data_IF_546598956627
#
_entry.id   IF_546598956627
#
_cell.length_a   1.000
_cell.length_b   1.000
_cell.length_c   1.000
_cell.angle_alpha   90.00
_cell.angle_beta   90.00
_cell.angle_gamma   90.00
#
_symmetry.space_group_name_H-M   'P 1'
#
loop_
_entity.id
_entity.type
_entity.pdbx_description
1 polymer ?
#
# COMPACT_ATOMS: atom_id res chain seq x y z
N UNK A 1 -19.19 55.60 0.72
CA UNK A 1 -18.51 54.49 0.48
C UNK A 1 -17.24 54.28 0.74
N UNK A 2 -16.95 53.51 1.84
CA UNK A 2 -15.63 52.83 2.13
C UNK A 2 -15.63 51.40 2.78
N UNK A 3 -15.48 50.75 1.07
CA UNK A 3 -14.97 49.46 1.45
C UNK A 3 -13.22 48.91 2.65
N UNK A 4 -13.79 48.33 3.73
CA UNK A 4 -12.37 47.64 4.69
C UNK A 4 -12.13 46.69 3.94
N UNK A 5 -11.23 47.29 3.17
CA UNK A 5 -10.98 45.92 2.43
C UNK A 5 -9.56 45.67 3.55
N UNK A 6 -10.02 44.63 4.65
CA UNK A 6 -8.93 43.90 5.80
C UNK A 6 -7.68 43.25 4.24
N UNK A 7 -6.49 43.74 3.93
CA UNK A 7 -5.35 43.12 3.79
C UNK A 7 -5.23 41.73 4.42
N UNK A 8 -5.20 40.91 4.39
CA UNK A 8 -4.96 39.17 4.79
C UNK A 8 -3.47 39.29 4.79
N UNK A 9 -2.85 39.32 6.10
CA UNK A 9 -1.64 39.53 7.06
C UNK A 9 -0.68 38.45 6.38
N UNK A 10 0.48 38.46 5.93
CA UNK A 10 0.82 37.48 4.91
C UNK A 10 1.41 36.55 6.19
N UNK A 11 1.25 35.30 6.21
CA UNK A 11 1.70 34.77 7.18
C UNK A 11 3.27 33.67 6.82
N UNK A 12 4.30 34.45 7.75
CA UNK A 12 5.44 34.35 7.26
C UNK A 12 6.17 32.58 7.52
N UNK A 13 7.10 32.21 7.40
CA UNK A 13 7.17 30.47 7.88
C UNK A 13 7.43 30.01 8.78
N UNK A 14 7.28 29.39 9.78
CA UNK A 14 7.10 28.60 11.13
C UNK A 14 8.58 28.63 11.58
N UNK A 15 8.96 27.89 10.70
CA UNK A 15 10.40 27.55 10.79
C UNK A 15 11.60 28.35 10.05
N UNK A 16 11.74 29.20 9.36
CA UNK A 16 12.89 30.39 8.91
C UNK A 16 12.57 31.65 9.33
N UNK A 17 11.27 31.62 9.46
CA UNK A 17 10.64 32.98 9.29
C UNK A 17 10.91 34.74 8.55
N UNK A 18 11.53 33.93 6.80
CA UNK A 18 11.92 34.51 6.07
C UNK A 18 10.75 34.93 5.18
N UNK A 19 10.49 33.53 4.57
CA UNK A 19 9.61 33.29 3.47
C UNK A 19 8.25 32.77 3.76
N UNK A 20 7.47 33.39 2.78
CA UNK A 20 6.00 33.46 3.04
C UNK A 20 5.38 31.52 3.54
N UNK A 21 4.60 31.31 4.42
CA UNK A 21 4.32 30.07 4.33
C UNK A 21 3.50 29.45 3.16
N UNK A 22 3.36 28.42 3.06
CA UNK A 22 3.08 27.76 1.05
C UNK A 22 1.86 27.01 1.59
N UNK A 23 2.32 25.92 2.69
CA UNK A 23 1.45 24.67 3.35
C UNK A 23 1.29 24.72 5.05
N UNK A 24 0.53 23.72 5.26
CA UNK A 24 0.12 24.05 6.74
C UNK A 24 0.41 22.09 6.85
N UNK A 25 1.26 22.08 8.00
CA UNK A 25 1.38 20.67 8.07
C UNK A 25 0.51 20.33 8.77
N UNK A 26 -0.14 18.72 8.53
CA UNK A 26 -1.27 17.69 9.38
C UNK A 26 -0.58 17.39 10.23
N UNK A 27 0.30 17.08 10.31
CA UNK A 27 0.81 16.60 11.73
C UNK A 27 1.02 17.53 13.09
N UNK A 28 1.74 18.91 12.94
CA UNK A 28 2.19 20.10 13.68
C UNK A 28 1.12 21.29 13.61
N UNK A 29 0.30 21.21 12.74
CA UNK A 29 -0.43 22.14 12.39
C UNK A 29 0.09 23.40 12.03
N UNK A 30 1.98 23.19 11.70
CA UNK A 30 2.71 24.63 11.42
C UNK A 30 2.67 24.71 10.68
N UNK A 31 2.75 26.27 9.99
CA UNK A 31 2.80 26.75 8.63
C UNK A 31 4.26 27.05 8.22
N UNK A 32 4.30 26.69 6.59
CA UNK A 32 5.63 26.57 6.44
C UNK A 32 5.93 27.02 4.90
N UNK A 33 7.35 27.09 4.00
CA UNK A 33 7.28 27.83 3.00
C UNK A 33 8.11 26.39 2.49
N UNK A 34 7.62 26.33 1.29
CA UNK A 34 8.32 24.79 0.15
C UNK A 34 9.83 24.68 0.64
N UNK A 35 10.43 25.45 0.93
CA UNK A 35 11.82 24.96 0.88
C UNK A 35 12.22 24.42 2.53
N UNK A 36 11.88 24.73 3.25
CA UNK A 36 11.65 24.59 4.68
C UNK A 36 11.04 23.19 4.87
N UNK A 37 10.17 22.96 4.05
CA UNK A 37 9.24 21.57 3.96
C UNK A 37 10.35 20.67 3.46
N UNK A 38 10.77 20.79 2.35
CA UNK A 38 11.55 19.55 1.61
C UNK A 38 12.68 19.46 2.86
N UNK A 39 13.12 20.28 2.87
CA UNK A 39 14.48 19.73 4.27
C UNK A 39 14.02 18.82 4.83
N UNK A 40 12.72 19.45 5.92
CA UNK A 40 12.16 18.63 6.36
C UNK A 40 11.62 17.40 6.64
N UNK A 41 11.01 17.02 5.51
CA UNK A 41 10.29 15.76 4.73
C UNK A 41 11.54 14.36 4.64
N UNK A 42 12.66 15.45 4.17
CA UNK A 42 13.90 14.44 3.69
C UNK A 42 14.52 13.74 4.57
N UNK A 43 14.43 15.24 5.85
CA UNK A 43 15.06 14.27 7.11
C UNK A 43 14.47 13.93 7.80
N UNK A 44 12.94 13.91 8.29
CA UNK A 44 12.81 13.18 9.14
C UNK A 44 12.34 11.70 8.67
N UNK A 45 12.71 11.72 7.19
CA UNK A 45 12.63 10.33 6.72
C UNK A 45 14.65 9.75 6.61
N UNK A 46 15.07 10.50 6.68
CA UNK A 46 16.51 10.43 6.91
C UNK A 46 16.61 9.63 8.35
N UNK A 47 16.17 10.77 9.45
CA UNK A 47 16.01 9.80 10.72
C UNK A 47 15.16 8.73 11.09
N UNK A 48 14.54 8.23 10.19
CA UNK A 48 13.83 7.04 10.70
C UNK A 48 14.90 5.96 9.79
N UNK A 49 14.88 6.51 8.81
CA UNK A 49 16.42 5.14 8.09
C UNK A 49 17.25 4.83 9.06
N UNK A 50 18.03 5.78 9.37
CA UNK A 50 19.13 5.61 10.15
C UNK A 50 18.60 5.48 11.64
N UNK A 51 18.05 5.84 12.49
CA UNK A 51 17.60 4.93 13.90
C UNK A 51 17.14 3.84 13.85
N UNK A 52 16.79 3.50 12.57
CA UNK A 52 16.28 1.98 12.64
C UNK A 52 17.24 1.11 11.96
N UNK A 53 18.68 1.68 11.37
CA UNK A 53 19.26 0.85 10.98
C UNK A 53 18.47 0.18 9.59
N UNK A 54 17.99 0.76 8.90
CA UNK A 54 17.16 -0.02 7.92
C UNK A 54 18.52 -0.42 6.81
N UNK A 55 19.45 0.06 6.15
CA UNK A 55 20.34 -0.17 5.31
C UNK A 55 21.58 -0.04 5.87
N UNK A 56 22.53 -0.73 5.38
CA UNK A 56 23.95 -0.83 5.12
C UNK A 56 24.27 -0.55 3.86
N UNK A 57 25.94 0.45 4.07
CA UNK A 57 26.88 0.30 2.86
C UNK A 57 26.83 -0.82 1.88
N UNK A 58 26.64 -0.40 0.53
CA UNK A 58 26.59 -1.73 -0.26
C UNK A 58 25.81 -2.60 -0.78
N UNK A 59 24.96 -2.13 0.17
CA UNK A 59 23.53 -3.50 -0.04
C UNK A 59 22.47 -2.81 -1.37
N UNK A 60 21.79 -3.99 -1.94
CA UNK A 60 21.59 -3.64 -3.10
C UNK A 60 19.77 -3.61 -3.02
N UNK A 61 19.20 -2.67 -3.21
CA UNK A 61 17.97 -2.63 -2.53
C UNK A 61 16.85 -2.28 -3.88
N UNK A 62 15.83 -3.05 -3.65
CA UNK A 62 14.89 -2.83 -4.52
C UNK A 62 13.25 -2.23 -4.10
N UNK A 63 13.46 -0.71 -4.81
CA UNK A 63 12.09 -0.09 -4.52
C UNK A 63 10.71 -0.65 -5.35
N UNK A 64 9.75 -0.99 -4.71
CA UNK A 64 8.77 -1.62 -5.37
C UNK A 64 7.54 -0.51 -5.80
N UNK A 65 8.22 -0.33 -7.34
CA UNK A 65 7.39 0.63 -8.02
C UNK A 65 5.87 0.36 -8.61
N UNK A 66 4.50 0.80 -7.45
CA UNK A 66 3.55 0.75 -8.56
C UNK A 66 2.91 1.77 -9.88
N UNK A 67 4.11 2.67 -9.97
CA UNK A 67 3.78 3.73 -10.65
C UNK A 67 2.57 4.74 -10.11
N UNK A 68 2.06 4.40 -8.60
CA UNK A 68 1.56 5.32 -7.85
C UNK A 68 2.45 6.51 -7.12
N UNK A 69 1.61 7.27 -6.39
CA UNK A 69 2.23 8.28 -5.82
C UNK A 69 3.16 8.09 -4.97
N UNK A 70 3.21 7.18 -4.06
CA UNK A 70 3.56 6.81 -2.55
C UNK A 70 5.28 6.16 -3.19
N UNK A 71 5.30 5.93 -4.15
CA UNK A 71 6.13 4.70 -4.73
C UNK A 71 7.00 5.64 -5.52
N UNK A 72 6.34 6.51 -6.12
CA UNK A 72 7.27 7.59 -6.93
C UNK A 72 8.19 8.20 -6.02
N UNK A 73 7.09 8.57 -4.79
CA UNK A 73 8.13 10.11 -3.96
C UNK A 73 9.28 9.35 -3.24
N UNK A 74 8.93 7.75 -2.81
CA UNK A 74 9.97 7.13 -1.98
C UNK A 74 11.15 6.71 -2.98
N UNK A 75 10.99 6.48 -4.00
CA UNK A 75 12.08 6.73 -5.42
C UNK A 75 13.00 7.54 -5.15
N UNK A 76 11.95 8.80 -5.78
CA UNK A 76 13.16 10.19 -5.71
C UNK A 76 13.63 10.39 -4.24
N UNK A 77 13.14 10.33 -3.30
CA UNK A 77 13.66 10.88 -1.86
C UNK A 77 14.63 9.71 -1.37
N UNK A 78 14.30 8.33 -1.77
CA UNK A 78 15.83 7.31 -1.42
C UNK A 78 16.82 7.71 -2.14
N UNK A 79 16.52 7.75 -3.69
CA UNK A 79 17.77 8.78 -4.33
C UNK A 79 18.56 9.94 -4.02
N UNK A 80 17.61 10.84 -3.42
CA UNK A 80 18.00 12.22 -3.07
C UNK A 80 18.92 11.89 -1.70
N UNK A 81 18.26 11.36 -0.95
CA UNK A 81 19.12 10.87 0.27
C UNK A 81 20.42 10.19 0.10
N UNK A 82 20.21 8.88 -0.79
CA UNK A 82 21.27 8.09 -1.28
C UNK A 82 22.48 9.07 -1.45
N UNK A 83 22.23 9.91 -2.42
CA UNK A 83 23.93 11.17 -3.09
C UNK A 83 23.57 12.10 -1.84
N UNK A 84 23.05 12.15 -0.81
CA UNK A 84 23.77 13.77 -0.20
C UNK A 84 23.64 13.07 1.45
N UNK A 85 23.68 11.85 1.83
CA UNK A 85 24.52 11.51 3.05
C UNK A 85 25.41 10.00 2.39
N UNK A 86 25.25 10.38 0.85
CA UNK A 86 26.25 8.85 0.88
C UNK A 86 26.05 7.32 1.96
N UNK A 87 25.14 7.10 1.52
CA UNK A 87 24.29 5.44 2.34
C UNK A 87 25.34 4.48 1.12
N UNK A 88 25.84 4.79 -0.52
CA UNK A 88 26.20 4.03 -0.91
C UNK A 88 25.52 2.72 -1.53
N UNK A 89 23.99 3.05 -1.63
CA UNK A 89 22.92 1.93 -2.04
C UNK A 89 22.97 1.95 -3.51
N UNK A 90 22.96 0.31 -3.84
CA UNK A 90 22.55 0.51 -5.53
C UNK A 90 21.03 -0.13 -5.11
N UNK A 91 20.10 1.01 -6.24
CA UNK A 91 19.03 1.14 -5.88
C UNK A 91 18.90 0.30 -7.30
N UNK A 92 17.59 -0.18 -7.40
CA UNK A 92 16.80 -0.89 -8.43
C UNK A 92 15.32 -0.43 -8.12
N UNK A 93 14.79 -0.24 -9.54
CA UNK A 93 12.97 0.10 -9.21
C UNK A 93 13.02 -1.27 -9.79
N UNK A 94 11.46 -2.18 -8.89
CA UNK A 94 10.78 -3.67 -8.91
C UNK A 94 9.23 -3.50 -9.28
N UNK A 95 8.72 -3.53 -10.19
CA UNK A 95 7.45 -3.19 -11.08
C UNK A 95 6.81 -5.18 -10.87
N UNK A 96 5.14 -4.81 -10.64
CA UNK A 96 4.69 -6.38 -10.99
C UNK A 96 4.20 -6.15 -12.05
N UNK A 97 4.17 -6.25 -13.00
CA UNK A 97 2.49 -6.26 -14.19
C UNK A 97 1.57 -7.30 -13.87
N UNK A 98 0.48 -7.30 -13.41
CA UNK A 98 -0.57 -8.25 -12.87
C UNK A 98 -1.58 -8.57 -14.63
N UNK A 99 -1.44 -7.78 -15.63
CA UNK A 99 -1.93 -8.31 -17.02
C UNK A 99 -3.72 -7.66 -16.28
N UNK A 100 -3.50 -6.48 -16.36
CA UNK A 100 -4.96 -5.65 -16.19
C UNK A 100 -5.49 -4.75 -17.24
N UNK A 101 -6.01 -5.08 -18.51
CA UNK A 101 -6.16 -4.26 -19.83
C UNK A 101 -6.64 -2.69 -19.42
N UNK A 102 -6.11 -1.50 -19.74
CA UNK A 102 -6.72 -0.65 -19.72
C UNK A 102 -6.40 0.08 -18.26
N UNK A 103 -5.64 -0.45 -17.42
CA UNK A 103 -5.02 0.26 -16.29
C UNK A 103 -3.54 0.29 -15.84
N UNK A 104 -2.97 -1.23 -16.06
CA UNK A 104 -1.78 -1.65 -16.16
C UNK A 104 -0.66 -0.57 -16.83
N UNK A 105 -1.40 -0.80 -18.53
CA UNK A 105 -0.13 0.16 -19.42
C UNK A 105 -0.30 1.16 -19.28
N UNK A 106 -0.53 2.45 -18.76
CA UNK A 106 -0.61 3.71 -18.43
C UNK A 106 0.34 3.96 -16.95
N UNK A 107 0.38 3.02 -15.99
CA UNK A 107 0.45 3.15 -14.65
C UNK A 107 2.29 2.30 -15.04
N UNK A 108 2.55 1.32 -15.90
CA UNK A 108 3.99 1.20 -16.93
C UNK A 108 4.40 1.40 -17.40
N UNK A 109 4.15 2.48 -18.24
CA UNK A 109 4.88 3.64 -18.88
C UNK A 109 5.07 4.75 -18.11
N UNK A 110 4.69 5.27 -16.51
CA UNK A 110 4.68 6.02 -15.90
C UNK A 110 6.24 5.45 -14.81
N UNK A 111 5.94 4.23 -14.85
CA UNK A 111 7.16 3.24 -13.71
C UNK A 111 8.54 3.41 -14.62
N UNK A 112 8.59 3.25 -16.26
CA UNK A 112 9.66 3.17 -17.50
C UNK A 112 10.18 4.47 -17.09
N UNK A 113 9.06 5.79 -17.56
CA UNK A 113 9.57 7.09 -17.25
C UNK A 113 10.52 7.83 -15.94
N UNK A 114 10.07 7.23 -15.13
CA UNK A 114 10.45 7.16 -13.85
C UNK A 114 12.25 6.51 -13.91
N UNK A 115 12.42 5.25 -14.64
CA UNK A 115 13.36 4.50 -14.48
C UNK A 115 14.32 5.79 -15.40
N UNK A 116 13.94 6.17 -16.41
CA UNK A 116 14.89 7.54 -16.67
C UNK A 116 15.07 8.72 -16.52
N UNK A 117 13.76 9.30 -15.54
CA UNK A 117 14.34 10.32 -14.22
C UNK A 117 14.96 10.44 -13.68
N UNK A 118 14.47 9.23 -12.74
CA UNK A 118 15.85 8.95 -11.42
C UNK A 118 17.28 8.02 -12.16
N UNK A 119 17.16 7.72 -13.56
CA UNK A 119 18.33 6.71 -13.38
C UNK A 119 18.70 5.85 -12.70
N UNK A 120 17.48 5.25 -12.23
CA UNK A 120 17.15 3.78 -11.80
C UNK A 120 17.06 1.99 -12.65
N UNK A 121 17.92 1.40 -12.75
CA UNK A 121 17.65 0.22 -13.40
C UNK A 121 16.37 -0.41 -12.78
N UNK A 122 15.07 -0.57 -13.76
CA UNK A 122 13.94 -1.42 -13.56
C UNK A 122 13.76 -2.40 -13.91
N UNK A 123 13.48 -3.59 -13.07
CA UNK A 123 12.74 -5.02 -13.60
C UNK A 123 11.33 -4.89 -13.44
N UNK A 124 10.62 -5.50 -14.61
CA UNK A 124 9.08 -5.74 -14.81
C UNK A 124 9.27 -7.43 -14.92
N UNK A 125 8.51 -7.86 -13.64
CA UNK A 125 7.92 -9.09 -13.61
C UNK A 125 6.36 -9.65 -14.07
N UNK A 126 6.27 -10.00 -15.26
CA UNK A 126 4.34 -9.95 -15.28
C UNK A 126 3.94 -11.77 -14.46
N UNK A 127 2.98 -11.98 -14.36
CA UNK A 127 1.73 -12.96 -13.72
C UNK A 127 1.73 -13.60 -14.69
N UNK A 128 2.06 -13.33 -16.04
CA UNK A 128 1.81 -14.20 -17.29
C UNK A 128 3.13 -14.96 -17.03
N UNK A 129 4.06 -14.61 -17.48
CA UNK A 129 5.70 -15.11 -16.90
C UNK A 129 5.62 -16.19 -15.96
N UNK A 130 5.23 -15.49 -14.29
CA UNK A 130 5.56 -16.25 -13.33
C UNK A 130 4.25 -17.52 -13.12
N UNK A 131 3.12 -17.10 -13.33
CA UNK A 131 2.41 -17.97 -12.98
C UNK A 131 1.47 -18.81 -14.43
N UNK A 132 1.91 -18.18 -15.45
CA UNK A 132 0.68 -18.24 -16.92
C UNK A 132 -0.42 -17.82 -16.79
N UNK A 133 -0.84 -16.96 -15.76
CA UNK A 133 -2.04 -16.21 -15.88
C UNK A 133 -2.00 -14.97 -16.11
N UNK A 134 -2.42 -14.10 -16.33
CA UNK A 134 -2.77 -12.90 -16.17
C UNK A 134 -4.17 -12.70 -15.27
N UNK A 135 -4.45 -11.34 -14.54
CA UNK A 135 -5.39 -11.50 -13.44
C UNK A 135 -6.74 -10.97 -14.43
N UNK A 136 -6.93 -10.66 -15.85
CA UNK A 136 -7.91 -10.50 -16.68
C UNK A 136 -8.56 -11.96 -17.06
N UNK A 137 -7.46 -13.26 -17.35
CA UNK A 137 -7.98 -14.24 -17.46
C UNK A 137 -8.12 -15.58 -16.01
N UNK A 138 -7.92 -14.84 -14.79
CA UNK A 138 -8.00 -15.86 -13.43
C UNK A 138 -9.50 -14.67 -13.32
N UNK A 139 -10.09 -13.43 -13.70
CA UNK A 139 -11.26 -12.75 -13.52
C UNK A 139 -12.06 -13.36 -14.33
N UNK A 140 -11.80 -13.44 -15.31
CA UNK A 140 -12.69 -14.65 -16.76
C UNK A 140 -12.98 -15.96 -16.16
N UNK A 141 -12.66 -16.77 -15.42
CA UNK A 141 -12.68 -18.12 -14.90
C UNK A 141 -13.02 -17.91 -13.73
N UNK A 142 -12.75 -17.37 -11.90
CA UNK A 142 -13.69 -17.71 -11.35
C UNK A 142 -14.44 -16.48 -11.02
N UNK A 143 -14.72 -15.30 -11.97
CA UNK A 143 -15.72 -14.45 -11.57
C UNK A 143 -15.41 -13.23 -10.85
N UNK A 144 -15.82 -12.29 -10.38
CA UNK A 144 -15.84 -10.73 -9.63
C UNK A 144 -15.67 -11.17 -8.01
N UNK A 145 -15.61 -12.15 -7.49
CA UNK A 145 -15.68 -12.76 -6.23
C UNK A 145 -14.13 -13.20 -5.92
N UNK A 146 -13.34 -12.84 -4.82
CA UNK A 146 -12.31 -12.90 -4.35
C UNK A 146 -10.91 -12.84 -5.25
N UNK A 147 -11.16 -11.98 -6.00
CA UNK A 147 -10.22 -11.90 -7.29
C UNK A 147 -8.77 -11.11 -6.42
N UNK A 148 -9.43 -10.38 -5.41
CA UNK A 148 -8.16 -9.19 -4.27
C UNK A 148 -7.71 -10.60 -3.65
N UNK A 149 -7.87 -12.00 -3.31
CA UNK A 149 -7.22 -12.75 -2.76
C UNK A 149 -6.06 -13.58 -3.88
N UNK A 150 -6.58 -13.88 -5.09
CA UNK A 150 -5.26 -14.11 -5.88
C UNK A 150 -4.23 -12.94 -6.56
N UNK A 151 -4.81 -11.64 -6.72
CA UNK A 151 -3.83 -10.12 -7.01
C UNK A 151 -3.18 -10.41 -5.89
N UNK A 152 -3.76 -10.56 -4.27
CA UNK A 152 -2.67 -10.01 -3.40
C UNK A 152 -1.96 -11.13 -3.25
N UNK A 153 -1.85 -12.24 -3.26
CA UNK A 153 -1.25 -13.68 -2.94
C UNK A 153 0.22 -13.69 -3.75
N UNK A 154 -0.47 -13.29 -4.88
CA UNK A 154 0.45 -13.38 -6.57
C UNK A 154 1.16 -12.28 -6.44
N UNK A 155 1.02 -11.16 -5.97
CA UNK A 155 1.81 -9.49 -5.93
C UNK A 155 2.72 -10.16 -4.94
N UNK A 156 2.59 -10.11 -3.75
CA UNK A 156 4.02 -10.37 -2.91
C UNK A 156 4.40 -11.52 -2.90
N UNK A 157 4.77 -12.87 -3.82
CA UNK A 157 5.20 -13.66 -4.25
C UNK A 157 5.79 -13.10 -5.61
N UNK A 158 5.33 -12.44 -6.26
CA UNK A 158 5.52 -12.08 -7.73
C UNK A 158 6.78 -10.38 -7.22
N UNK A 159 6.81 -10.26 -6.25
CA UNK A 159 7.95 -9.29 -5.55
C UNK A 159 8.64 -10.51 -4.61
N UNK A 160 8.26 -11.18 -4.62
CA UNK A 160 9.69 -11.86 -3.79
C UNK A 160 10.20 -12.49 -4.45
N UNK A 161 9.57 -13.29 -5.89
CA UNK A 161 10.79 -13.63 -6.85
C UNK A 161 11.57 -12.44 -8.20
N UNK A 162 10.59 -11.49 -8.14
CA UNK A 162 11.52 -10.34 -8.80
C UNK A 162 12.78 -9.90 -8.03
N UNK A 163 12.64 -9.66 -6.68
CA UNK A 163 13.76 -9.05 -5.58
C UNK A 163 14.74 -10.60 -5.86
N UNK A 164 14.64 -11.59 -5.32
CA UNK A 164 15.47 -12.68 -5.79
C UNK A 164 16.18 -12.56 -7.16
N UNK A 165 15.20 -12.77 -8.52
CA UNK A 165 15.85 -12.52 -9.67
C UNK A 165 16.85 -11.24 -9.77
N UNK A 166 16.93 -9.85 -9.06
CA UNK A 166 17.74 -9.33 -8.82
C UNK A 166 18.59 -9.17 -8.12
N UNK A 167 18.65 -10.22 -6.99
CA UNK A 167 20.13 -10.52 -6.27
C UNK A 167 20.35 -9.20 -5.07
N UNK A 168 18.75 -8.70 -4.60
CA UNK A 168 19.02 -7.37 -3.59
C UNK A 168 18.39 -8.28 -2.56
N UNK A 169 19.04 -7.71 -0.96
CA UNK A 169 19.12 -7.63 -0.06
C UNK A 169 17.85 -7.28 0.58
N UNK A 170 17.10 -6.36 0.41
CA UNK A 170 15.79 -5.53 0.90
C UNK A 170 14.97 -4.98 -0.10
N UNK A 171 14.08 -5.13 0.16
CA UNK A 171 12.23 -4.67 -0.49
C UNK A 171 12.25 -3.21 0.15
N UNK A 172 12.22 -2.34 -0.24
CA UNK A 172 11.55 -1.16 0.02
C UNK A 172 9.89 -0.39 -0.31
N UNK A 173 9.14 -0.15 -0.11
CA UNK A 173 7.61 0.17 0.03
C UNK A 173 7.25 1.34 0.46
N UNK A 174 6.38 1.69 -0.34
CA UNK A 174 5.89 3.26 0.22
C UNK A 174 4.86 3.08 1.08
N UNK A 175 5.02 1.98 2.00
CA UNK A 175 3.88 2.18 2.86
C UNK A 175 3.79 3.62 3.61
N UNK A 176 2.85 4.60 4.14
CA UNK A 176 2.75 5.37 4.79
C UNK A 176 2.12 5.69 5.92
N UNK A 177 2.14 6.41 6.88
CA UNK A 177 1.56 6.51 8.35
C UNK A 177 0.01 5.50 8.19
N UNK A 178 -0.76 6.38 7.45
CA UNK A 178 -2.15 6.08 7.53
C UNK A 178 -2.57 4.42 6.95
N UNK A 179 -1.53 3.91 6.19
CA UNK A 179 -1.81 2.48 5.56
C UNK A 179 -1.52 1.35 7.14
N UNK A 180 -0.44 2.35 7.60
CA UNK A 180 -0.07 0.89 9.31
C UNK A 180 -1.06 1.15 9.96
N UNK A 181 -1.58 2.73 10.54
CA UNK A 181 -3.02 3.23 11.36
C UNK A 181 -3.93 2.40 10.40
N UNK A 182 -4.52 1.94 9.37
CA UNK A 182 -5.43 0.98 9.02
C UNK A 182 -5.13 -0.30 9.19
N UNK A 183 -3.57 -0.49 9.18
CA UNK A 183 -3.52 -2.18 9.59
C UNK A 183 -3.98 -2.41 10.89
N UNK A 184 -3.51 -1.04 11.76
CA UNK A 184 -3.79 -1.55 13.47
C UNK A 184 -5.28 -1.95 13.32
N UNK A 185 -5.98 -1.07 13.06
CA UNK A 185 -7.30 -0.82 13.31
C UNK A 185 -7.92 -2.12 12.89
N UNK A 186 -7.59 -2.32 11.37
CA UNK A 186 -8.31 -3.54 10.74
C UNK A 186 -7.77 -5.04 11.71
N UNK A 187 -6.55 -5.06 12.35
CA UNK A 187 -6.31 -6.31 13.07
C UNK A 187 -6.93 -6.37 14.36
N UNK A 188 -7.25 -5.04 14.99
CA UNK A 188 -7.85 -5.14 16.63
C UNK A 188 -9.60 -5.64 15.67
N UNK A 189 -9.99 -4.90 15.27
CA UNK A 189 -11.29 -5.61 14.65
C UNK A 189 -11.60 -6.36 14.38
N UNK A 190 -10.87 -7.46 13.51
CA UNK A 190 -10.76 -8.88 13.33
C UNK A 190 -10.37 -9.43 14.86
N UNK A 191 -9.74 -8.86 15.71
CA UNK A 191 -9.37 -9.50 16.89
C UNK A 191 -7.99 -10.83 16.63
N UNK A 192 -7.01 -10.44 15.21
CA UNK A 192 -6.15 -11.08 15.14
C UNK A 192 -4.45 -10.71 15.49
N UNK A 193 -4.84 -10.81 16.83
CA UNK A 193 -3.84 -10.69 17.88
C UNK A 193 -2.72 -10.98 17.54
N UNK A 194 -2.09 -12.25 16.69
CA UNK A 194 -0.74 -12.69 16.07
C UNK A 194 -0.42 -12.02 15.18
N UNK A 195 -1.15 -10.96 14.56
CA UNK A 195 -0.19 -9.97 13.64
C UNK A 195 -0.40 -8.34 14.11
N UNK A 196 -1.31 -8.12 15.26
CA UNK A 196 -1.34 -6.94 15.64
C UNK A 196 0.41 -6.68 15.88
N UNK A 197 1.16 -7.94 16.91
CA UNK A 197 2.40 -7.52 17.29
C UNK A 197 3.48 -7.29 16.18
N UNK A 198 3.27 -7.57 14.87
CA UNK A 198 3.89 -7.27 13.75
C UNK A 198 3.78 -6.40 12.68
N UNK A 199 2.33 -5.79 12.88
CA UNK A 199 1.94 -5.15 11.67
C UNK A 199 2.99 -3.79 11.76
N UNK A 200 3.12 -2.96 12.87
CA UNK A 200 3.60 -1.83 12.96
C UNK A 200 5.20 -2.07 12.90
N UNK A 201 5.58 -2.92 12.74
CA UNK A 201 7.41 -3.35 12.47
C UNK A 201 7.71 -2.59 11.18
N UNK A 202 8.52 -1.56 10.99
CA UNK A 202 9.17 -1.25 10.39
C UNK A 202 9.86 -1.84 9.19
N UNK A 203 10.94 -3.09 9.52
CA UNK A 203 11.30 -4.33 8.66
C UNK A 203 10.52 -5.60 9.01
N UNK A 204 9.75 -6.15 8.09
CA UNK A 204 8.97 -7.23 8.16
C UNK A 204 9.68 -8.36 7.26
N UNK A 205 9.51 -9.80 7.41
CA UNK A 205 10.47 -11.10 6.69
C UNK A 205 11.72 -10.62 6.78
N UNK A 206 12.47 -10.78 8.60
CA UNK A 206 13.94 -10.77 8.67
C UNK A 206 14.14 -12.32 8.80
N UNK A 207 12.74 -13.07 9.01
CA UNK A 207 12.90 -14.28 9.10
C UNK A 207 12.81 -15.45 7.66
N UNK A 208 13.05 -14.59 6.92
CA UNK A 208 12.78 -14.71 5.19
C UNK A 208 13.51 -14.36 4.73
N UNK A 209 13.62 -14.91 3.25
CA UNK A 209 14.91 -14.45 1.81
C UNK A 209 15.27 -13.02 2.21
N UNK A 210 14.25 -12.24 1.75
CA UNK A 210 14.05 -10.53 1.16
C UNK A 210 13.68 -10.23 2.90
N UNK A 211 14.35 -9.72 3.54
CA UNK A 211 13.44 -8.73 4.56
C UNK A 211 12.86 -7.26 3.24
N UNK A 212 11.48 -6.56 3.81
CA UNK A 212 10.78 -5.77 3.26
C UNK A 212 10.90 -4.28 4.03
N UNK A 213 11.27 -3.09 3.87
CA UNK A 213 11.37 -2.12 5.05
C UNK A 213 10.39 -0.93 4.27
N UNK A 214 10.07 -0.22 5.21
CA UNK A 214 9.00 0.94 5.07
C UNK A 214 9.34 2.05 5.80
N UNK A 215 9.89 3.15 4.99
CA UNK A 215 10.68 4.21 5.41
C UNK A 215 9.86 5.20 5.19
N UNK A 216 8.57 5.10 4.65
CA UNK A 216 7.30 6.19 5.41
C UNK A 216 6.57 5.54 6.59
N UNK A 217 6.94 4.84 7.33
CA UNK A 217 5.76 4.55 8.75
C UNK A 217 5.28 5.50 9.05
N UNK A 218 6.22 6.64 9.52
CA UNK A 218 5.69 7.92 10.07
C UNK A 218 5.12 8.91 9.31
N UNK A 219 5.19 8.85 8.08
CA UNK A 219 5.31 9.69 6.87
C UNK A 219 3.61 9.83 6.93
N UNK A 220 2.92 10.92 6.80
CA UNK A 220 1.66 11.13 6.35
C UNK A 220 1.61 10.89 4.48
N UNK A 221 0.07 10.35 4.44
CA UNK A 221 0.13 10.58 3.09
C UNK A 221 -0.12 11.94 2.44
N UNK A 222 -1.00 13.01 3.50
CA UNK A 222 -1.11 14.14 3.06
C UNK A 222 0.41 14.94 2.87
N UNK A 223 1.13 14.59 2.91
CA UNK A 223 2.48 14.93 3.10
C UNK A 223 3.19 14.54 1.89
N UNK A 224 2.97 13.40 1.61
CA UNK A 224 3.39 12.51 0.28
C UNK A 224 2.94 13.70 -0.89
N UNK A 225 1.33 13.26 -0.68
CA UNK A 225 0.50 13.87 -2.31
C UNK A 225 -0.60 14.73 -1.77
N UNK A 226 -1.33 15.94 -1.49
CA UNK A 226 -2.58 16.56 -1.22
C UNK A 226 -2.85 16.66 -2.82
N UNK A 227 -4.32 16.23 -2.72
CA UNK A 227 -5.05 16.89 -3.91
C UNK A 227 -5.64 18.54 -3.47
N UNK A 228 -5.56 19.69 -4.25
CA UNK A 228 -6.14 20.89 -3.87
C UNK A 228 -7.95 20.36 -3.72
N UNK A 229 -8.26 20.67 -2.22
CA UNK A 229 -9.89 20.83 -2.01
C UNK A 229 -9.44 22.28 -2.61
N UNK A 230 -11.28 22.18 -3.39
CA UNK A 230 -11.89 23.57 -3.99
C UNK A 230 -12.42 24.71 -3.03
N UNK A 231 -13.01 24.12 -2.12
CA UNK A 231 -13.73 24.68 -1.22
C UNK A 231 -12.87 26.02 -0.08
N UNK A 232 -11.75 25.41 -0.25
CA UNK A 232 -11.12 27.03 0.21
C UNK A 232 -9.47 27.31 -0.65
N UNK A 233 -10.24 28.16 -1.18
CA UNK A 233 -8.44 28.51 -1.86
C UNK A 233 -7.11 29.44 -1.40
N UNK A 234 -6.86 28.34 -0.38
CA UNK A 234 -5.38 28.58 0.22
C UNK A 234 -5.27 27.43 0.78
N UNK A 235 -3.98 26.90 0.01
CA UNK A 235 -2.94 26.57 0.50
C UNK A 235 -3.19 24.98 0.83
N UNK A 236 -3.02 24.24 0.13
CA UNK A 236 -2.80 22.85 0.32
C UNK A 236 -2.10 22.09 -1.13
N UNK A 237 -1.19 21.40 -1.06
CA UNK A 237 -0.05 21.13 -2.37
C UNK A 237 1.04 20.49 -1.53
N UNK A 238 1.50 19.51 -2.17
CA UNK A 238 2.21 18.69 -1.13
C UNK A 238 3.94 18.44 -1.97
N UNK A 239 4.57 17.45 -1.61
CA UNK A 239 6.07 17.20 -1.86
C UNK A 239 6.30 17.14 -3.54
N UNK A 240 5.48 15.69 -3.94
CA UNK A 240 5.35 15.40 -5.45
C UNK A 240 4.70 16.93 -6.27
N UNK A 241 3.59 17.15 -5.93
CA UNK A 241 3.36 18.10 -6.79
C UNK A 241 4.45 19.05 -6.74
N UNK A 242 5.06 19.78 -5.90
CA UNK A 242 5.73 20.90 -5.41
C UNK A 242 7.41 20.30 -6.40
N UNK A 243 7.51 19.13 -6.36
CA UNK A 243 8.56 18.61 -7.18
C UNK A 243 8.24 18.23 -8.63
N UNK A 244 7.19 18.61 -8.83
CA UNK A 244 6.51 17.88 -10.17
C UNK A 244 6.97 16.47 -11.10
N UNK A 245 7.13 15.77 -9.95
CA UNK A 245 7.34 14.49 -10.25
C UNK A 245 6.26 13.55 -10.88
N UNK A 246 6.35 12.74 -11.93
CA UNK A 246 5.64 11.92 -13.03
C UNK A 246 4.89 10.90 -12.31
N UNK A 247 4.07 11.00 -11.75
CA UNK A 247 2.88 9.29 -11.05
C UNK A 247 2.03 9.49 -11.71
N UNK A 248 1.36 8.29 -12.10
CA UNK A 248 -0.02 7.76 -12.42
C UNK A 248 -0.81 7.75 -10.88
N UNK A 249 -1.95 9.09 -11.45
CA UNK A 249 -3.39 8.61 -10.45
C UNK A 249 -4.38 8.56 -11.18
N UNK A 250 -5.53 7.03 -10.68
CA UNK A 250 -6.96 7.28 -11.52
C UNK A 250 -7.91 7.73 -10.60
N UNK A 251 -7.55 9.36 -10.32
CA UNK A 251 -8.05 10.31 -10.08
C UNK A 251 -8.79 11.62 -11.18
N UNK A 252 -7.92 11.19 -12.00
CA UNK A 252 -8.25 11.55 -13.22
C UNK A 252 -8.44 10.53 -14.40
N UNK A 253 -9.10 9.31 -14.51
CA UNK A 253 -9.46 8.66 -15.38
C UNK A 253 -11.10 8.91 -16.09
N UNK A 254 -12.10 10.38 -15.86
CA UNK A 254 -12.87 11.00 -16.74
C UNK A 254 -12.24 12.10 -17.70
N UNK A 255 -11.24 12.20 -18.21
CA UNK A 255 -10.43 13.24 -18.74
C UNK A 255 -9.72 12.56 -19.75
N UNK A 256 -9.92 11.99 -20.66
CA UNK A 256 -9.20 11.52 -22.47
C UNK A 256 -9.98 11.29 -23.04
N UNK A 257 -10.04 11.95 -24.45
CA UNK A 257 -8.84 12.75 -24.89
C UNK A 257 -9.68 13.70 -25.57
N UNK A 258 -9.77 15.53 -25.16
CA UNK A 258 -9.24 16.58 -26.57
C UNK A 258 -9.15 17.97 -25.21
N UNK A 259 -8.55 18.49 -26.13
CA UNK A 259 -7.91 19.51 -25.75
C UNK A 259 -6.59 19.50 -25.16
N UNK A 260 -5.51 19.95 -25.34
CA UNK A 260 -4.63 20.78 -25.38
C UNK A 260 -4.75 22.07 -24.85
N UNK A 261 -4.34 22.60 -23.86
CA UNK A 261 -4.14 24.48 -23.68
C UNK A 261 -5.23 24.72 -23.03
N UNK A 262 -5.00 25.19 -21.94
CA UNK A 262 -5.80 26.18 -20.88
C UNK A 262 -6.60 26.46 -20.67
N UNK A 263 -6.96 26.35 -19.09
CA UNK A 263 -7.71 26.82 -18.44
C UNK A 263 -8.90 26.36 -18.02
N UNK A 264 -9.53 25.10 -17.12
CA UNK A 264 -10.71 24.86 -16.53
C UNK A 264 -10.72 24.01 -15.34
N UNK A 265 -10.86 24.56 -14.45
CA UNK A 265 -10.92 23.88 -13.25
C UNK A 265 -12.61 24.60 -12.50
N UNK A 266 -13.21 24.36 -13.62
CA UNK A 266 -15.05 25.51 -12.75
C UNK A 266 -15.86 24.18 -13.24
N UNK A 267 -15.95 22.77 -14.08
CA UNK A 267 -17.08 22.29 -14.22
C UNK A 267 -17.21 20.78 -13.95
N UNK A 268 -16.38 20.44 -12.63
CA UNK A 268 -16.68 19.16 -12.24
C UNK A 268 -17.58 19.05 -10.68
N UNK A 269 -18.52 20.32 -10.90
CA UNK A 269 -19.36 20.39 -9.68
C UNK A 269 -20.59 20.43 -9.67
N UNK A 270 -21.37 19.62 -10.69
CA UNK A 270 -22.75 19.24 -10.06
C UNK A 270 -23.14 18.09 -9.95
N UNK A 271 -22.12 17.00 -10.28
CA UNK A 271 -22.62 15.34 -10.14
C UNK A 271 -21.40 14.71 -9.77
N UNK A 272 -22.21 14.46 -8.22
CA UNK A 272 -21.47 13.28 -7.36
C UNK A 272 -20.09 14.14 -6.24
N UNK A 273 -21.14 14.05 -5.01
CA UNK A 273 -20.26 14.53 -3.99
C UNK A 273 -19.85 13.40 -3.21
N UNK A 274 -19.08 12.11 -4.08
CA UNK A 274 -18.18 11.09 -3.12
C UNK A 274 -17.59 10.40 -4.10
N UNK A 275 -15.79 11.32 -4.42
CA UNK A 275 -14.81 10.62 -5.15
C UNK A 275 -14.09 10.40 -3.90
N UNK A 276 -13.70 9.24 -3.73
CA UNK A 276 -12.29 8.63 -2.38
C UNK A 276 -11.21 8.33 -3.30
N UNK A 277 -9.95 8.70 -3.23
CA UNK A 277 -8.87 8.21 -3.15
C UNK A 277 -8.42 7.16 -2.80
N UNK A 278 -7.37 6.21 -3.93
CA UNK A 278 -6.76 5.20 -3.58
C UNK A 278 -5.53 4.64 -3.68
N UNK A 279 -4.76 4.12 -2.67
CA UNK A 279 -3.93 3.37 -2.79
C UNK A 279 -4.76 1.94 -2.67
N UNK A 280 -3.59 0.52 -2.99
CA UNK A 280 -4.24 -1.13 -3.38
C UNK A 280 -4.61 -0.44 -4.87
N UNK A 281 -3.55 -0.62 -5.60
CA UNK A 281 -3.37 -1.07 -6.73
C UNK A 281 -4.28 -2.47 -7.33
N UNK A 282 -5.45 -2.93 -8.33
CA UNK A 282 -5.61 -4.10 -8.69
C UNK A 282 -7.13 -3.79 -8.32
N UNK A 283 -7.38 -3.79 -6.75
CA UNK A 283 -8.40 -3.70 -6.37
C UNK A 283 -9.73 -2.25 -6.76
N UNK A 284 -9.20 -1.89 -7.42
CA UNK A 284 -10.33 -0.71 -7.83
C UNK A 284 -11.68 -1.03 -8.59
N UNK A 285 -10.88 -1.78 -9.26
CA UNK A 285 -11.66 -2.06 -10.76
C UNK A 285 -12.74 -3.40 -10.48
N UNK A 286 -12.44 -4.31 -9.76
CA UNK A 286 -12.67 -5.54 -9.47
C UNK A 286 -12.68 -5.63 -8.36
N UNK A 287 -12.86 -4.68 -6.98
CA UNK A 287 -13.27 -4.98 -5.83
C UNK A 287 -13.79 -3.40 -4.81
N UNK A 288 -15.18 -2.50 -5.89
CA UNK A 288 -15.40 -1.71 -4.97
C UNK A 288 -15.72 -1.35 -3.61
N UNK A 289 -15.65 -2.13 -2.98
CA UNK A 289 -16.71 -2.25 -1.70
C UNK A 289 -15.66 -3.09 -0.73
N UNK A 290 -14.60 -2.34 -0.52
CA UNK A 290 -13.22 -3.14 0.08
C UNK A 290 -13.63 -2.63 1.45
N UNK A 291 -13.55 -3.10 2.26
CA UNK A 291 -13.67 -3.15 4.25
C UNK A 291 -12.54 -2.16 4.55
N UNK A 292 -11.54 -2.15 3.88
CA UNK A 292 -9.91 -1.01 3.95
C UNK A 292 -10.76 0.21 3.97
N UNK A 293 -11.87 0.63 2.55
CA UNK A 293 -12.27 2.08 2.58
C UNK A 293 -13.09 2.51 3.63
N UNK A 294 -13.86 1.68 4.75
CA UNK A 294 -13.90 2.01 5.52
C UNK A 294 -13.06 2.74 7.05
N UNK A 295 -12.27 1.75 6.99
CA UNK A 295 -11.15 2.21 7.96
C UNK A 295 -10.38 3.31 7.52
N UNK A 296 -10.13 3.85 6.59
CA UNK A 296 -9.65 4.65 6.17
C UNK A 296 -10.60 5.99 6.09
N UNK A 297 -11.90 5.88 5.62
CA UNK A 297 -12.96 7.09 6.31
C UNK A 297 -12.62 7.64 7.53
N UNK A 298 -12.97 6.51 8.32
CA UNK A 298 -12.64 6.39 10.08
C UNK A 298 -11.40 7.55 10.26
N UNK A 299 -10.23 7.00 9.88
CA UNK A 299 -9.11 7.72 10.31
C UNK A 299 -8.76 9.03 9.76
N UNK A 300 -9.33 9.13 8.41
CA UNK A 300 -9.46 10.75 8.10
C UNK A 300 -10.20 11.64 8.64
N UNK A 301 -11.29 11.13 9.47
CA UNK A 301 -12.30 12.19 10.22
C UNK A 301 -11.94 11.61 11.70
N UNK A 302 -10.70 10.80 11.81
CA UNK A 302 -10.32 11.36 13.41
C UNK A 302 -9.08 11.87 13.21
N UNK A 303 -8.25 12.00 12.08
CA UNK A 303 -7.66 13.27 11.51
C UNK A 303 -7.92 14.45 12.11
N UNK A 304 -8.93 14.86 11.31
CA UNK A 304 -9.81 15.86 11.26
C UNK A 304 -10.20 16.27 12.60
N UNK A 305 -10.43 15.46 13.61
CA UNK A 305 -10.76 16.24 14.66
C UNK A 305 -9.49 16.39 15.64
N UNK A 306 -8.85 15.72 15.55
CA UNK A 306 -7.52 15.36 16.35
C UNK A 306 -5.97 15.33 15.03
N UNK A 307 -5.46 16.18 14.60
CA UNK A 307 -4.18 15.44 13.73
C UNK A 307 -3.25 14.46 14.22
N UNK A 308 -2.99 14.31 15.34
CA UNK A 308 -1.71 13.36 15.84
C UNK A 308 -2.79 11.65 15.85
N UNK A 309 -3.93 11.21 15.44
CA UNK A 309 -4.79 10.44 16.06
C UNK A 309 -3.90 8.89 15.29
N UNK A 310 -3.56 9.70 13.69
CA UNK A 310 -2.46 8.51 13.05
C UNK A 310 -1.24 7.84 13.74
N UNK A 311 -0.70 9.05 14.58
CA UNK A 311 0.68 8.40 15.01
C UNK A 311 0.05 7.62 16.58
N UNK A 312 -0.50 8.54 16.92
CA UNK A 312 -1.40 8.09 18.12
C UNK A 312 -1.76 6.26 18.11
N UNK A 313 -2.40 6.38 17.02
CA UNK A 313 -2.62 4.51 16.93
C UNK A 313 -1.72 3.66 16.07
N UNK A 314 -0.77 4.16 15.87
CA UNK A 314 0.90 3.67 15.41
C UNK A 314 1.25 3.36 17.25
N UNK A 315 1.19 4.22 17.50
CA UNK A 315 2.47 4.43 18.82
C UNK A 315 1.41 3.19 19.68
N UNK A 316 0.65 2.76 19.41
CA UNK A 316 -0.67 2.34 20.46
C UNK A 316 -0.38 0.53 19.85
N UNK A 317 -0.03 0.84 18.75
CA UNK A 317 0.22 -0.38 18.26
C UNK A 317 1.36 -1.28 18.50
N UNK A 318 2.20 -0.04 18.58
CA UNK A 318 3.81 -0.70 19.09
C UNK A 318 3.77 -0.74 20.37
N UNK A 319 2.96 0.12 21.36
CA UNK A 319 3.27 0.11 22.74
C UNK A 319 2.16 -1.68 23.56
N UNK A 320 1.45 -2.38 22.03
CA UNK A 320 0.55 -3.45 22.15
C UNK A 320 1.00 -4.51 23.05
N UNK A 321 1.17 -4.76 24.47
CA UNK A 321 1.88 -6.39 24.77
C UNK A 321 0.79 -6.90 24.74
N UNK A 322 1.53 -8.42 24.07
CA UNK A 322 -0.03 -9.43 23.84
C UNK A 322 0.34 -10.78 24.99
N UNK A 323 -0.14 -11.07 25.91
CA UNK A 323 -0.04 -12.04 26.35
C UNK A 323 0.91 -13.41 25.78
N UNK A 324 1.65 -14.14 26.27
CA UNK A 324 2.74 -14.49 25.44
C UNK A 324 1.97 -16.58 25.36
N UNK A 325 0.85 -16.54 25.75
CA UNK A 325 -0.30 -17.65 25.05
C UNK A 325 -0.26 -17.94 23.80
N UNK A 326 -0.58 -17.32 22.93
CA UNK A 326 -0.46 -16.96 21.55
C UNK A 326 0.54 -18.04 20.72
N UNK A 327 0.58 -19.12 20.22
CA UNK A 327 1.42 -20.23 19.56
C UNK A 327 1.14 -19.38 18.10
N UNK A 328 2.47 -19.04 17.49
CA UNK A 328 2.13 -18.41 16.20
C UNK A 328 2.35 -19.79 15.53
N UNK A 329 2.18 -20.01 14.34
CA UNK A 329 2.06 -21.06 13.10
C UNK A 329 3.84 -21.38 12.60
N UNK A 330 4.31 -22.23 12.98
CA UNK A 330 5.65 -22.44 12.78
C UNK A 330 5.95 -22.03 10.65
N UNK A 331 7.09 -21.49 11.26
CA UNK A 331 7.20 -20.99 9.37
C UNK A 331 8.32 -22.24 9.00
N UNK A 332 7.94 -22.81 7.75
CA UNK A 332 8.74 -23.93 7.12
C UNK A 332 8.72 -23.05 5.76
N UNK A 333 9.09 -24.36 4.79
CA UNK A 333 9.29 -23.81 3.32
C UNK A 333 8.64 -24.61 2.39
N UNK A 334 7.92 -23.87 1.51
CA UNK A 334 7.27 -24.60 0.58
C UNK A 334 7.58 -25.85 -0.37
N UNK A 335 6.98 -26.87 -0.40
CA UNK A 335 7.76 -27.92 -0.98
C UNK A 335 7.88 -27.71 -2.34
N UNK A 336 6.76 -27.09 -3.15
CA UNK A 336 6.40 -26.83 -4.52
C UNK A 336 7.70 -25.73 -4.92
N UNK A 337 8.31 -24.04 -4.33
CA UNK A 337 8.28 -23.26 -4.81
C UNK A 337 9.47 -23.11 -4.01
N UNK A 338 9.78 -23.20 -2.89
CA UNK A 338 10.91 -22.94 -2.03
C UNK A 338 10.60 -21.69 -0.88
N UNK A 339 9.48 -21.17 -1.62
CA UNK A 339 9.29 -19.81 -0.16
C UNK A 339 8.60 -20.01 0.72
N UNK A 340 8.79 -19.23 2.11
CA UNK A 340 8.01 -19.53 3.28
C UNK A 340 6.59 -19.21 3.48
N UNK A 341 6.06 -20.67 3.69
CA UNK A 341 4.83 -21.22 4.57
C UNK A 341 4.85 -21.87 5.62
N UNK A 342 3.81 -21.52 5.90
CA UNK A 342 3.49 -22.62 7.06
C UNK A 342 2.48 -23.85 6.99
N UNK A 343 2.70 -24.10 5.72
CA UNK A 343 1.92 -25.22 5.16
C UNK A 343 3.01 -26.13 4.21
N UNK A 344 2.68 -27.27 4.30
CA UNK A 344 3.26 -28.19 2.60
C UNK A 344 3.42 -27.35 1.43
N UNK A 345 2.80 -26.81 1.43
CA UNK A 345 2.24 -25.59 0.23
C UNK A 345 2.00 -24.45 0.55
N UNK A 346 2.52 -23.26 0.09
CA UNK A 346 2.20 -21.79 0.22
C UNK A 346 1.15 -21.52 -0.70
N UNK A 347 0.55 -20.60 -0.05
CA UNK A 347 -1.21 -19.83 -0.54
C UNK A 347 -0.89 -19.29 -1.97
N UNK A 348 0.09 -19.24 -3.15
CA UNK A 348 0.15 -19.54 -4.49
C UNK A 348 0.04 -20.25 -4.54
N UNK A 349 0.58 -21.18 -4.69
CA UNK A 349 1.16 -22.42 -4.89
C UNK A 349 -0.37 -23.65 -4.96
N UNK A 350 -0.77 -23.09 -3.84
CA UNK A 350 -2.21 -23.85 -3.86
C UNK A 350 -3.37 -23.21 -4.65
N UNK A 351 -3.89 -21.73 -4.80
CA UNK A 351 -4.34 -20.52 -6.02
C UNK A 351 -3.85 -21.61 -7.15
N UNK A 352 -2.52 -21.35 -7.80
CA UNK A 352 -2.26 -21.52 -8.96
C UNK A 352 -2.61 -23.06 -9.38
N UNK A 353 -2.47 -24.35 -8.38
CA UNK A 353 -3.19 -25.81 -8.80
C UNK A 353 -4.61 -25.33 -8.74
N UNK A 354 -5.13 -24.94 -8.27
CA UNK A 354 -6.83 -24.28 -8.45
C UNK A 354 -7.13 -24.12 -9.51
N UNK A 355 -6.44 -22.96 -10.22
CA UNK A 355 -6.86 -22.23 -11.48
C UNK A 355 -6.39 -23.38 -12.49
N UNK A 356 -5.18 -24.55 -12.47
CA UNK A 356 -4.78 -25.05 -13.39
C UNK A 356 -5.78 -26.56 -13.55
N UNK A 357 -6.26 -26.58 -12.72
CA UNK A 357 -6.95 -27.84 -12.67
C UNK A 357 -8.63 -27.54 -12.60
N UNK A 358 -8.54 -26.21 -12.96
CA UNK A 358 -10.19 -25.96 -12.73
C UNK A 358 -11.06 -25.41 -11.74
N UNK A 359 -10.23 -25.82 -10.79
CA UNK A 359 -11.22 -25.94 -8.85
C UNK A 359 -10.74 -24.63 -8.80
N UNK A 360 -11.36 -23.20 -9.18
CA UNK A 360 -10.77 -21.90 -8.48
C UNK A 360 -11.38 -21.49 -7.31
N UNK A 361 -11.99 -22.29 -6.44
CA UNK A 361 -12.51 -22.33 -5.07
C UNK A 361 -11.37 -22.97 -4.26
N UNK A 362 -10.17 -23.98 -4.69
CA UNK A 362 -9.17 -24.74 -3.88
C UNK A 362 -8.27 -23.69 -3.49
N UNK A 363 -8.30 -23.52 -1.84
CA UNK A 363 -7.56 -22.66 -1.00
C UNK A 363 -8.43 -21.37 -0.58
N UNK A 364 -9.52 -20.97 -1.22
CA UNK A 364 -10.61 -19.85 -0.58
C UNK A 364 -11.09 -19.82 0.15
N UNK A 365 -10.89 -19.33 1.52
CA UNK A 365 -11.51 -19.57 2.57
C UNK A 365 -10.55 -20.21 4.17
N UNK A 366 -11.18 -19.95 4.79
CA UNK A 366 -10.46 -21.42 6.07
C UNK A 366 -10.72 -22.34 5.91
N UNK A 367 -10.13 -23.51 5.71
CA UNK A 367 -10.50 -24.65 5.84
C UNK A 367 -10.86 -25.11 7.38
N UNK A 368 -11.75 -25.42 7.72
CA UNK A 368 -12.11 -26.11 8.96
C UNK A 368 -11.34 -28.04 8.26
N UNK A 369 -10.43 -28.27 9.31
CA UNK A 369 -9.47 -29.54 9.02
C UNK A 369 -9.84 -30.44 7.67
N UNK A 370 -9.17 -30.42 6.69
CA UNK A 370 -9.19 -31.32 5.75
C UNK A 370 -8.02 -32.21 6.23
N UNK A 371 -7.88 -32.69 7.40
CA UNK A 371 -6.92 -33.74 7.35
C UNK A 371 -7.18 -34.85 6.70
N UNK A 372 -6.68 -35.49 5.92
CA UNK A 372 -6.64 -36.83 5.60
C UNK A 372 -7.67 -37.88 4.83
N UNK A 373 -8.34 -38.14 3.53
CA UNK A 373 -8.93 -38.96 3.56
C UNK A 373 -8.69 -38.89 1.50
N UNK A 374 -7.63 -39.24 1.43
CA UNK A 374 -7.26 -40.12 0.31
C UNK A 374 -7.00 -41.71 0.17
N UNK A 375 -8.36 -42.56 0.71
CA UNK A 375 -8.88 -43.91 0.38
C UNK A 375 -10.30 -44.33 1.23
N UNK A 376 -10.95 -44.22 0.13
CA UNK A 376 -12.02 -45.95 -0.22
C UNK A 376 -12.82 -45.40 -0.57
N UNK A 377 -12.91 -46.31 -1.76
CA UNK A 377 -14.75 -46.21 -2.43
C UNK A 377 -15.44 -47.15 -1.63
N UNK A 378 -16.83 -47.12 -1.93
CA UNK A 378 -17.17 -48.67 -1.36
C UNK A 378 -18.32 -48.81 -0.10
N UNK A 379 -19.49 -47.75 0.20
CA UNK A 379 -20.87 -48.60 0.28
C UNK A 379 -21.69 -47.59 0.32
N UNK A 380 -22.98 -48.33 -0.29
CA UNK A 380 -24.27 -47.81 -0.01
C UNK A 380 -24.76 -47.71 1.54
N UNK A 381 -25.88 -46.72 1.71
CA UNK A 381 -27.11 -46.57 2.29
C UNK A 381 -27.57 -46.03 3.54
N UNK A 382 -28.90 -45.12 3.32
CA UNK A 382 -29.57 -44.57 4.22
C UNK A 382 -29.25 -43.95 5.23
N UNK A 383 -29.99 -42.93 5.81
CA UNK A 383 -30.35 -42.21 7.18
C UNK A 383 -30.77 -40.88 6.91
N UNK A 384 -32.11 -40.92 7.26
CA UNK A 384 -32.56 -39.53 7.49
C UNK A 384 -32.19 -38.76 8.87
N UNK A 385 -32.52 -37.10 9.08
CA UNK A 385 -32.68 -36.02 9.34
C UNK A 385 -32.35 -36.38 10.87
N UNK A 386 -31.22 -35.50 11.90
CA UNK A 386 -32.23 -34.59 12.67
C UNK A 386 -31.30 -33.63 12.78
N UNK A 387 -31.53 -32.40 13.13
CA UNK A 387 -31.01 -30.78 13.16
C UNK A 387 -31.64 -30.62 15.18
N UNK A 388 -30.59 -30.42 15.35
CA UNK A 388 -30.34 -29.17 17.02
C UNK A 388 -29.54 -28.59 16.66
N UNK A 389 -29.36 -27.29 16.50
CA UNK A 389 -28.94 -25.98 16.44
C UNK A 389 -28.28 -25.54 17.51
N UNK A 390 -27.00 -25.12 17.69
CA UNK A 390 -26.98 -24.32 19.15
C UNK A 390 -26.32 -23.45 18.51
N UNK A 391 -27.22 -22.04 18.80
CA UNK A 391 -27.11 -20.44 18.47
C UNK A 391 -26.02 -20.02 19.13
N UNK A 392 -25.13 -19.39 18.24
CA UNK A 392 -24.01 -18.30 19.17
C UNK A 392 -24.53 -16.49 18.23
N UNK A 393 -25.36 -16.12 18.98
CA UNK A 393 -25.17 -14.59 18.87
C UNK A 393 -25.16 -13.54 17.67
N UNK A 394 -26.34 -13.39 17.06
CA UNK A 394 -26.47 -12.28 16.19
C UNK A 394 -26.16 -11.34 17.24
N UNK A 395 -25.01 -10.65 16.58
CA UNK A 395 -24.82 -8.84 17.48
C UNK A 395 -25.04 -8.43 16.20
N UNK A 396 -26.36 -7.36 15.89
CA UNK A 396 -26.89 -6.50 15.24
C UNK A 396 -26.03 -5.00 15.67
N UNK A 397 -25.36 -4.28 14.90
CA UNK A 397 -25.26 -2.87 14.68
C UNK A 397 -24.83 -2.53 13.85
#
# INVERSE_FOLDING_TARGET
MEGNHKKARVRLCYLCNQRRAALKRPKTLEQICRECFYELFEEEIHQVIVKNELFKPGERIAIGASGGKDSTVLAYVLSELNRRHNYGLDLFLLSVDEGITGYRDDSLETVKRNELQYGLPLKIVSYKDLYGWTMDEIVKTIGLKNNCTFCGVFRRQALDRGAALLKVDKVVTGHNADDIAETVLLNILRGDIARLSRCTSITTGEDGPIPRCKPFKYTYEKEIVIYPSVENLNKMVTYAYFKRLDYFSTECTTLSPLFHGYSLVLFCYFIFPSCLLRDYFVAGIYSPNAYRGFAREFIKDLERMRPRAILDIIKSGEDFRISTSTKMPEQGICERCGYISSQKWCKACVLLEGLNKGLPKLGIGRSRGLDNNHRKDVKQSNGTKNIEGKQCGSLDF
#
